data_IF_420300368799
#
_entry.id   IF_420300368799
#
_cell.length_a   1.000
_cell.length_b   1.000
_cell.length_c   1.000
_cell.angle_alpha   90.00
_cell.angle_beta   90.00
_cell.angle_gamma   90.00
#
_symmetry.space_group_name_H-M   'P 1'
#
loop_
_entity.id
_entity.type
_entity.pdbx_description
1 polymer ?
#
# COMPACT_ATOMS: atom_id res chain seq x y z
N UNK A 1 3.06 -8.07 -16.04
CA UNK A 1 3.08 -7.12 -15.32
C UNK A 1 2.95 -6.05 -16.64
N UNK A 2 1.67 -4.93 -16.90
CA UNK A 2 2.46 -4.17 -17.88
C UNK A 2 3.89 -3.08 -17.65
N UNK A 3 4.42 -2.62 -18.67
CA UNK A 3 5.60 -1.94 -18.41
C UNK A 3 5.11 -0.29 -18.97
N UNK A 4 4.36 0.08 -18.91
CA UNK A 4 4.09 1.73 -19.18
C UNK A 4 2.39 1.89 -18.25
N UNK A 5 2.31 3.03 -17.99
CA UNK A 5 0.87 3.09 -17.26
C UNK A 5 0.69 4.68 -17.45
N UNK A 6 -0.23 4.77 -18.08
CA UNK A 6 -0.71 6.20 -18.62
C UNK A 6 -2.18 6.66 -17.65
N UNK A 7 -2.20 7.31 -16.81
CA UNK A 7 -3.30 7.98 -16.21
C UNK A 7 -4.16 9.46 -16.72
N UNK A 8 -4.96 9.07 -17.11
CA UNK A 8 -6.13 10.33 -17.91
C UNK A 8 -6.81 10.91 -16.41
N UNK A 9 -6.79 12.10 -16.57
CA UNK A 9 -7.14 13.26 -15.52
C UNK A 9 -6.22 13.34 -14.42
N UNK A 10 -5.17 12.66 -14.05
CA UNK A 10 -4.47 12.89 -13.00
C UNK A 10 -3.75 13.77 -12.52
N UNK A 11 -3.74 15.15 -13.62
CA UNK A 11 -2.78 15.77 -13.43
C UNK A 11 -3.65 17.38 -13.75
N UNK A 12 -3.45 18.35 -13.77
CA UNK A 12 -4.25 20.03 -14.61
C UNK A 12 -2.35 20.37 -14.75
N UNK A 13 -3.00 21.51 -16.15
CA UNK A 13 -1.59 22.46 -16.83
C UNK A 13 -2.82 23.48 -16.75
N UNK A 14 -2.47 24.86 -16.17
CA UNK A 14 -3.27 25.95 -16.76
C UNK A 14 -4.75 25.88 -16.12
N UNK A 15 -4.76 24.68 -15.24
CA UNK A 15 -6.64 24.26 -15.50
C UNK A 15 -6.65 23.37 -15.73
N UNK A 16 -6.35 22.74 -16.91
CA UNK A 16 -6.91 22.01 -18.20
C UNK A 16 -6.46 20.75 -17.65
N UNK A 17 -6.87 19.22 -17.67
CA UNK A 17 -6.39 18.17 -17.18
C UNK A 17 -5.52 17.41 -18.14
N UNK A 18 -4.40 16.42 -17.57
CA UNK A 18 -4.05 15.65 -18.27
C UNK A 18 -3.21 14.41 -17.98
N UNK A 19 -2.90 13.68 -18.74
CA UNK A 19 -2.03 12.22 -18.90
C UNK A 19 -1.05 12.31 -18.05
N UNK A 20 -0.65 11.29 -17.39
CA UNK A 20 0.77 11.18 -16.91
C UNK A 20 0.91 9.77 -17.59
N UNK A 21 2.72 9.91 -17.78
CA UNK A 21 3.19 8.60 -17.85
C UNK A 21 4.10 7.96 -16.47
N UNK A 22 3.95 6.71 -16.58
CA UNK A 22 4.64 5.95 -15.22
C UNK A 22 4.92 4.75 -15.78
N UNK A 23 6.46 4.73 -15.68
CA UNK A 23 7.22 3.30 -15.62
C UNK A 23 6.81 1.99 -14.83
N UNK A 24 6.78 1.25 -14.70
CA UNK A 24 6.93 -0.05 -14.04
C UNK A 24 7.99 0.20 -13.07
N UNK A 25 7.81 -0.57 -11.82
CA UNK A 25 9.24 -0.05 -10.63
C UNK A 25 9.32 -1.20 -10.00
N UNK A 26 10.58 -1.32 -9.44
CA UNK A 26 11.11 -2.58 -8.32
C UNK A 26 10.20 -2.09 -7.47
N UNK A 27 9.44 -3.11 -6.64
CA UNK A 27 9.29 -2.73 -5.33
C UNK A 27 10.11 -2.94 -4.34
N UNK A 28 9.77 -2.87 -2.56
CA UNK A 28 11.57 -2.44 -1.94
C UNK A 28 11.15 -3.69 -0.81
N UNK A 29 11.91 -4.36 -0.79
CA UNK A 29 11.95 -5.84 0.06
C UNK A 29 12.05 -5.43 1.57
N UNK A 30 11.47 -6.67 2.72
CA UNK A 30 11.70 -6.39 3.84
C UNK A 30 12.88 -6.97 4.34
N UNK A 31 14.17 -6.37 5.51
CA UNK A 31 14.73 -7.65 6.09
C UNK A 31 14.05 -8.46 6.49
N UNK A 32 14.69 -9.20 6.98
CA UNK A 32 14.24 -10.68 7.56
C UNK A 32 14.06 -10.55 8.85
N UNK A 33 13.44 -11.16 9.72
CA UNK A 33 12.80 -10.76 11.49
C UNK A 33 13.10 -12.31 11.77
N UNK A 34 12.97 -13.05 11.38
CA UNK A 34 12.81 -14.34 12.36
C UNK A 34 13.91 -14.74 13.01
N UNK A 35 14.07 -14.60 14.16
CA UNK A 35 14.74 -14.94 15.28
C UNK A 35 15.42 -16.41 15.42
N UNK A 36 14.81 -17.62 15.10
CA UNK A 36 14.89 -18.71 15.00
C UNK A 36 15.63 -19.46 13.92
N UNK A 37 15.52 -18.84 12.60
CA UNK A 37 16.45 -18.61 11.24
C UNK A 37 17.41 -17.85 11.37
N UNK A 38 18.26 -17.48 12.11
CA UNK A 38 19.90 -16.83 11.90
C UNK A 38 20.41 -16.93 11.46
N UNK A 39 21.11 -16.41 10.28
CA UNK A 39 21.81 -16.93 9.13
C UNK A 39 21.64 -18.05 7.97
N UNK A 40 19.92 -18.23 8.19
CA UNK A 40 19.95 -18.85 6.80
C UNK A 40 19.34 -17.98 6.11
N UNK A 41 19.90 -18.33 4.42
CA UNK A 41 19.90 -17.37 3.57
C UNK A 41 17.90 -16.94 3.21
N UNK A 42 17.91 -15.72 2.58
CA UNK A 42 16.71 -15.35 2.26
C UNK A 42 15.86 -16.00 1.45
N UNK A 43 14.42 -16.46 1.36
CA UNK A 43 13.67 -17.08 0.17
C UNK A 43 14.08 -16.82 -0.97
N UNK A 44 14.71 -17.08 -1.82
CA UNK A 44 14.99 -17.39 -2.96
C UNK A 44 14.13 -16.28 -3.84
N UNK A 45 12.76 -15.81 -3.58
CA UNK A 45 12.02 -15.18 -4.08
C UNK A 45 11.37 -13.81 -3.30
N UNK A 46 12.59 -13.79 -2.62
CA UNK A 46 12.54 -12.44 -1.58
C UNK A 46 12.94 -11.36 -1.82
N UNK A 47 13.65 -11.07 -3.34
CA UNK A 47 13.93 -9.97 -3.69
C UNK A 47 12.86 -9.29 -4.68
N UNK A 48 12.79 -8.31 -5.27
CA UNK A 48 11.67 -7.60 -5.82
C UNK A 48 11.18 -8.33 -7.00
N UNK A 49 10.23 -8.23 -7.99
CA UNK A 49 9.99 -9.35 -9.00
C UNK A 49 10.93 -7.54 -10.22
N UNK A 50 11.43 -8.90 -11.26
CA UNK A 50 12.08 -8.35 -12.16
C UNK A 50 11.39 -7.38 -12.53
N UNK A 51 11.16 -6.11 -13.08
CA UNK A 51 10.62 -4.79 -13.93
C UNK A 51 11.28 -5.49 -15.91
N UNK A 52 12.19 -5.70 -15.91
CA UNK A 52 12.34 -6.07 -17.19
C UNK A 52 11.31 -7.08 -17.70
N UNK A 53 10.35 -7.91 -17.32
CA UNK A 53 9.32 -8.68 -17.04
C UNK A 53 7.94 -7.98 -17.77
N UNK A 54 7.91 -6.73 -17.46
CA UNK A 54 7.24 -5.63 -18.10
C UNK A 54 7.37 -5.42 -19.44
N UNK A 55 5.86 -5.41 -19.81
CA UNK A 55 5.28 -5.49 -21.38
C UNK A 55 4.04 -4.69 -21.79
N UNK A 56 3.82 -4.04 -22.41
CA UNK A 56 3.08 -3.36 -22.75
C UNK A 56 2.43 -2.02 -21.95
N UNK A 57 1.13 -1.61 -22.33
CA UNK A 57 0.46 -0.23 -22.26
C UNK A 57 -0.97 -0.26 -21.29
N UNK A 58 -0.79 0.11 -20.15
CA UNK A 58 -2.13 0.10 -19.40
C UNK A 58 -2.68 1.20 -19.38
N UNK A 59 -4.07 1.83 -20.54
CA UNK A 59 -4.16 3.52 -19.72
C UNK A 59 -5.69 3.45 -19.30
N UNK A 60 -5.28 4.20 -18.05
CA UNK A 60 -6.91 4.30 -17.31
C UNK A 60 -7.06 5.84 -17.32
N UNK A 61 -8.49 6.31 -16.68
CA UNK A 61 -8.84 7.86 -16.66
C UNK A 61 -9.35 7.59 -14.55
N UNK A 62 -8.73 8.65 -14.31
CA UNK A 62 -9.21 8.98 -13.12
C UNK A 62 -10.14 9.36 -13.09
N UNK A 63 -10.97 8.50 -11.93
CA UNK A 63 -12.72 9.52 -11.58
C UNK A 63 -12.53 9.38 -10.01
N UNK A 64 -12.90 8.91 -9.11
CA UNK A 64 -13.50 9.46 -8.03
C UNK A 64 -12.40 9.10 -6.87
N UNK A 65 -12.10 9.93 -6.16
CA UNK A 65 -11.21 9.67 -5.16
C UNK A 65 -12.25 9.16 -3.46
N UNK A 66 -11.56 7.86 -3.40
CA UNK A 66 -12.44 6.78 -2.67
C UNK A 66 -11.69 6.72 -1.02
N UNK A 67 -10.72 6.86 -1.02
CA UNK A 67 -9.86 7.25 0.57
C UNK A 67 -8.52 8.04 -0.08
N UNK A 68 -8.12 7.91 2.06
CA UNK A 68 -7.66 8.74 2.24
C UNK A 68 -6.43 8.35 3.24
N UNK A 69 -5.25 7.50 3.51
CA UNK A 69 -4.63 7.50 4.99
C UNK A 69 -3.20 8.01 4.58
N UNK A 70 -2.62 7.27 5.89
CA UNK A 70 -1.28 7.90 5.95
C UNK A 70 -0.14 8.15 5.36
N UNK A 71 -0.22 7.03 4.17
CA UNK A 71 1.08 6.53 3.13
C UNK A 71 0.30 7.06 1.68
N UNK A 72 -1.05 7.32 1.61
CA UNK A 72 -1.34 7.44 0.59
C UNK A 72 -2.95 7.86 0.23
N UNK A 73 -3.43 8.48 -0.94
CA UNK A 73 -4.73 8.51 -1.51
C UNK A 73 -5.18 7.14 -2.47
N UNK A 74 -6.29 7.00 -2.10
CA UNK A 74 -7.24 5.80 -3.35
C UNK A 74 -8.45 6.83 -4.12
N UNK A 75 -8.39 5.82 -5.17
CA UNK A 75 -9.13 6.68 -6.47
C UNK A 75 -9.35 5.54 -6.76
N UNK A 76 -11.01 5.63 -7.69
CA UNK A 76 -11.25 4.76 -8.46
C UNK A 76 -10.41 4.83 -9.80
N UNK A 77 -10.27 4.21 -10.69
CA UNK A 77 -9.82 4.14 -11.87
C UNK A 77 -10.75 3.55 -13.15
N UNK A 78 -10.82 4.01 -14.16
CA UNK A 78 -11.39 2.74 -15.66
C UNK A 78 -10.14 2.76 -16.11
N UNK A 79 -10.44 1.34 -16.59
CA UNK A 79 -9.40 0.84 -18.09
C UNK A 79 -10.30 1.45 -19.40
N UNK A 80 -9.20 2.11 -19.59
CA UNK A 80 -9.43 2.71 -20.88
C UNK A 80 -9.28 1.55 -22.14
N UNK A 81 -7.51 1.36 -21.89
CA UNK A 81 -6.88 0.71 -22.97
C UNK A 81 -6.00 -0.20 -21.78
N UNK A 82 -5.68 -1.66 -22.40
CA UNK A 82 -4.44 -2.28 -22.18
C UNK A 82 -4.09 -3.57 -23.32
N UNK A 83 -2.54 -2.90 -23.78
CA UNK A 83 -2.72 -3.73 -25.24
C UNK A 83 -1.14 -4.29 -24.57
N UNK A 84 -0.56 -5.01 -25.07
CA UNK A 84 0.66 -5.74 -25.44
C UNK A 84 0.79 -6.21 -26.71
N UNK A 85 2.09 -5.85 -27.08
CA UNK A 85 1.82 -5.29 -28.87
C UNK A 85 0.60 -5.06 -29.20
N UNK A 86 0.35 -5.86 -30.28
CA UNK A 86 -0.95 -5.40 -30.78
C UNK A 86 -1.76 -6.52 -29.97
N UNK A 87 -2.14 -7.04 -29.09
CA UNK A 87 -2.90 -7.81 -28.45
C UNK A 87 -3.90 -6.68 -27.55
N UNK A 88 -5.06 -6.50 -27.68
CA UNK A 88 -5.86 -6.31 -26.66
C UNK A 88 -6.09 -7.45 -25.40
N UNK A 89 -5.58 -6.73 -24.23
CA UNK A 89 -5.84 -7.85 -22.93
C UNK A 89 -6.89 -7.22 -21.80
N UNK A 90 -7.96 -6.15 -22.43
CA UNK A 90 -9.08 -5.54 -21.59
C UNK A 90 -10.13 -6.71 -20.79
N UNK A 91 -10.19 -7.69 -21.72
CA UNK A 91 -10.55 -8.74 -21.34
C UNK A 91 -10.58 -9.53 -20.00
N UNK A 92 -8.95 -9.38 -19.70
CA UNK A 92 -8.34 -10.03 -18.61
C UNK A 92 -8.54 -9.06 -17.55
N UNK A 93 -9.12 -7.67 -17.90
CA UNK A 93 -9.01 -7.02 -16.52
C UNK A 93 -10.61 -6.68 -16.33
N UNK A 94 -10.68 -6.17 -15.12
CA UNK A 94 -12.32 -5.51 -14.43
C UNK A 94 -12.23 -4.06 -15.38
N UNK A 95 -13.44 -3.74 -16.11
CA UNK A 95 -13.59 -2.26 -16.02
C UNK A 95 -13.21 -1.21 -15.61
N UNK A 96 -12.77 -1.74 -14.03
CA UNK A 96 -12.34 -0.35 -13.13
C UNK A 96 -11.63 -1.01 -11.97
N UNK A 97 -10.94 0.03 -11.81
CA UNK A 97 -9.64 -0.69 -11.00
C UNK A 97 -9.23 0.57 -9.88
N UNK A 98 -8.69 -0.01 -8.61
CA UNK A 98 -8.14 1.01 -7.65
C UNK A 98 -6.92 1.29 -8.17
N UNK A 99 -6.67 2.65 -7.45
CA UNK A 99 -5.75 3.61 -7.80
C UNK A 99 -5.19 3.65 -6.39
N UNK A 100 -3.95 3.29 -6.09
CA UNK A 100 -3.22 3.77 -4.37
C UNK A 100 -2.16 4.96 -5.00
N UNK A 101 -2.11 5.77 -4.80
CA UNK A 101 -1.04 6.91 -5.01
C UNK A 101 -0.45 7.27 -3.44
N UNK A 102 1.44 7.59 -3.69
CA UNK A 102 1.77 7.28 -2.63
C UNK A 102 1.55 8.96 -2.27
N UNK A 103 1.90 9.80 -1.42
CA UNK A 103 2.08 11.00 -0.57
C UNK A 103 3.24 11.30 -1.02
N UNK A 104 3.89 12.11 -1.61
CA UNK A 104 5.22 12.78 -1.82
C UNK A 104 6.30 11.97 -0.37
N UNK A 105 6.17 11.82 -0.09
CA UNK A 105 6.88 11.79 1.30
C UNK A 105 6.82 9.94 1.86
N UNK A 106 5.90 8.92 1.11
CA UNK A 106 5.89 7.99 1.43
C UNK A 106 5.97 7.01 0.30
N UNK A 107 6.62 7.31 -0.75
CA UNK A 107 6.89 6.41 -1.79
C UNK A 107 7.43 4.98 -1.78
N UNK A 108 8.54 5.32 -0.81
CA UNK A 108 9.07 4.32 -0.50
C UNK A 108 8.81 3.13 0.58
N UNK A 109 7.93 3.47 1.42
CA UNK A 109 6.59 2.69 1.97
C UNK A 109 5.36 2.38 1.25
N UNK A 110 4.98 3.08 -0.21
CA UNK A 110 4.61 2.68 -0.93
C UNK A 110 4.96 1.14 -1.82
N UNK A 111 5.88 1.43 -2.20
CA UNK A 111 7.00 0.24 -3.14
C UNK A 111 6.93 -0.60 -2.06
N UNK A 112 7.39 -0.39 -0.50
CA UNK A 112 7.28 -1.57 0.85
C UNK A 112 5.97 -2.39 0.38
N UNK A 113 4.90 -1.82 0.21
CA UNK A 113 3.69 -2.15 0.27
C UNK A 113 3.74 -3.26 -1.11
N UNK A 114 3.89 -3.06 -2.42
CA UNK A 114 4.12 -3.11 -3.71
C UNK A 114 4.64 -5.21 -3.24
N UNK A 115 5.63 -4.51 -2.50
CA UNK A 115 6.61 -6.02 -2.53
C UNK A 115 5.29 -7.31 -1.89
N UNK A 116 5.26 -6.58 -0.60
CA UNK A 116 3.96 -7.33 -0.02
C UNK A 116 3.06 -8.18 -1.32
N UNK A 117 2.15 -7.78 -2.20
CA UNK A 117 1.94 -8.15 -2.73
C UNK A 117 2.07 -9.13 -3.74
N UNK A 118 3.38 -8.97 -3.92
CA UNK A 118 4.32 -9.69 -4.87
C UNK A 118 4.34 -11.24 -3.80
N UNK A 119 4.77 -11.20 -2.41
CA UNK A 119 5.24 -12.44 -1.63
C UNK A 119 3.97 -12.97 -1.64
N UNK A 120 2.84 -12.65 -1.28
CA UNK A 120 1.33 -12.72 -1.29
C UNK A 120 0.41 -13.46 -2.34
N UNK A 121 1.49 -13.73 -3.89
CA UNK A 121 1.00 -13.75 -4.99
C UNK A 121 -0.19 -14.60 -5.11
N UNK A 122 0.34 -15.83 -4.60
CA UNK A 122 -0.53 -17.67 -3.84
C UNK A 122 -2.23 -16.46 -2.99
N UNK A 123 -2.31 -15.92 -2.84
CA UNK A 123 -3.25 -15.13 -1.74
C UNK A 123 -4.33 -14.37 -2.37
N UNK A 124 -3.74 -13.82 -4.02
CA UNK A 124 -4.80 -12.71 -4.88
C UNK A 124 -6.02 -13.08 -4.94
N UNK A 125 -6.81 -12.38 -5.29
CA UNK A 125 -8.18 -12.35 -5.66
C UNK A 125 -8.87 -13.44 -4.89
N UNK A 126 -8.71 -13.64 -3.76
CA UNK A 126 -9.20 -14.87 -2.19
C UNK A 126 -8.72 -14.38 -1.20
N UNK A 127 -7.78 -13.13 -0.77
CA UNK A 127 -7.77 -12.87 0.36
C UNK A 127 -7.08 -11.46 0.41
N UNK A 128 -6.57 -11.54 -0.85
CA UNK A 128 -6.51 -10.04 -0.46
C UNK A 128 -6.48 -9.24 -2.81
N UNK A 129 -6.41 -8.24 -2.84
CA UNK A 129 -6.91 -7.88 -4.24
C UNK A 129 -5.66 -8.19 -5.36
N UNK A 130 -6.28 -8.67 -6.36
CA UNK A 130 -5.27 -8.69 -7.34
C UNK A 130 -4.41 -7.67 -7.74
N UNK A 131 -3.49 -7.23 -7.84
CA UNK A 131 -1.90 -6.73 -7.88
C UNK A 131 -1.20 -6.79 -9.28
N UNK A 132 -2.16 -5.61 -10.29
CA UNK A 132 -1.73 -5.49 -11.30
C UNK A 132 -0.18 -4.85 -11.34
N UNK A 133 0.10 -3.96 -10.57
CA UNK A 133 1.28 -3.66 -11.00
C UNK A 133 1.87 -2.27 -9.99
N UNK A 134 3.25 -2.19 -10.04
CA UNK A 134 3.78 -1.08 -8.90
C UNK A 134 4.48 -0.02 -10.25
N UNK A 135 3.99 1.13 -10.21
CA UNK A 135 4.49 2.12 -11.11
C UNK A 135 4.97 3.15 -10.87
N UNK A 136 6.41 3.97 -11.07
CA UNK A 136 6.77 5.32 -10.59
C UNK A 136 7.45 5.97 -12.07
N UNK A 137 7.48 7.24 -11.57
CA UNK A 137 7.88 8.50 -12.29
C UNK A 137 8.79 9.56 -11.80
N UNK A 138 9.96 9.85 -12.43
CA UNK A 138 9.96 11.36 -11.44
C UNK A 138 8.76 12.83 -11.80
N UNK A 139 8.62 13.76 -11.32
CA UNK A 139 7.94 14.64 -11.81
C UNK A 139 8.55 15.62 -13.16
N UNK A 140 9.87 15.77 -13.10
CA UNK A 140 10.94 16.01 -14.35
C UNK A 140 10.02 15.11 -15.57
N UNK A 141 10.24 14.00 -15.46
CA UNK A 141 9.87 13.17 -16.53
C UNK A 141 8.85 13.39 -16.96
N UNK A 142 7.61 13.85 -16.30
CA UNK A 142 6.34 14.20 -16.95
C UNK A 142 5.93 15.58 -17.81
N UNK A 143 5.29 15.07 -19.10
CA UNK A 143 5.39 15.98 -20.09
C UNK A 143 4.64 17.83 -18.89
N UNK A 144 5.54 18.46 -19.20
CA UNK A 144 5.41 19.98 -18.80
C UNK A 144 5.52 19.83 -17.74
N UNK A 145 6.49 19.30 -16.84
CA UNK A 145 7.38 19.91 -15.78
C UNK A 145 7.96 21.01 -16.10
N UNK A 146 7.81 22.33 -15.00
CA UNK A 146 7.31 21.99 -13.87
C UNK A 146 6.17 22.40 -13.04
N UNK A 147 5.36 22.96 -14.39
CA UNK A 147 3.78 23.47 -14.52
C UNK A 147 2.97 22.53 -14.19
N UNK A 148 2.90 21.36 -13.48
CA UNK A 148 2.13 20.08 -13.60
C UNK A 148 1.88 20.37 -11.95
N UNK A 149 0.77 20.72 -12.14
CA UNK A 149 -0.33 20.21 -10.41
C UNK A 149 -0.84 18.93 -10.23
N UNK A 150 -0.39 18.09 -9.50
CA UNK A 150 -0.86 16.65 -9.64
C UNK A 150 -2.04 16.59 -8.21
N UNK A 151 -2.89 15.86 -9.51
CA UNK A 151 -4.05 15.91 -8.45
C UNK A 151 -4.58 15.26 -7.00
N UNK A 152 -3.94 13.89 -7.03
CA UNK A 152 -3.88 13.54 -5.74
C UNK A 152 -3.02 13.77 -5.00
N UNK A 153 -2.61 14.99 -4.93
CA UNK A 153 -1.52 15.74 -3.82
C UNK A 153 -2.06 16.92 -3.74
N UNK A 154 -3.34 17.67 -4.20
CA UNK A 154 -4.10 18.42 -4.06
C UNK A 154 -5.10 18.14 -3.18
N UNK A 155 -5.58 19.20 -1.85
CA UNK A 155 -6.84 18.70 -0.77
C UNK A 155 -6.60 17.48 -0.41
N UNK A 156 -5.46 17.62 0.52
CA UNK A 156 -5.03 16.45 1.72
C UNK A 156 -6.00 16.91 2.75
N UNK A 157 -6.77 15.69 3.13
CA UNK A 157 -7.96 16.14 4.59
C UNK A 157 -6.95 15.83 5.42
N UNK A 158 -6.06 15.06 5.29
CA UNK A 158 -4.96 14.18 6.40
C UNK A 158 -3.64 14.98 6.16
N UNK A 159 -2.96 15.69 7.47
CA UNK A 159 -1.69 15.52 7.82
C UNK A 159 -2.01 14.93 9.12
N UNK A 160 -0.78 13.99 9.11
CA UNK A 160 -0.58 13.34 10.54
C UNK A 160 0.22 13.95 11.17
N UNK A 161 0.52 13.72 12.19
CA UNK A 161 1.48 14.08 13.17
C UNK A 161 2.52 13.50 13.72
N UNK A 162 2.89 12.22 12.83
CA UNK A 162 3.17 11.17 13.32
C UNK A 162 4.16 11.39 11.57
N UNK A 163 4.18 13.03 11.51
CA UNK A 163 5.06 13.00 10.33
C UNK A 163 6.62 13.90 11.23
N UNK A 164 6.22 13.88 11.76
CA UNK A 164 7.62 14.53 12.99
C UNK A 164 8.71 13.53 13.07
N UNK A 165 9.68 13.72 11.93
CA UNK A 165 10.86 13.29 11.96
C UNK A 165 11.74 13.22 13.18
N UNK A 166 12.41 11.91 13.32
CA UNK A 166 12.98 11.40 14.79
C UNK A 166 14.65 13.17 14.64
N UNK A 167 14.73 13.42 16.11
CA UNK A 167 16.03 13.65 16.16
C UNK A 167 16.77 13.21 14.68
N UNK A 168 17.34 12.10 15.18
CA UNK A 168 18.01 11.40 14.52
C UNK A 168 18.67 11.05 13.21
N UNK A 169 17.74 12.01 12.49
CA UNK A 169 16.98 11.31 10.96
C UNK A 169 18.48 11.17 10.00
N UNK A 170 19.54 11.69 10.02
CA UNK A 170 20.64 11.43 9.62
C UNK A 170 21.35 10.06 9.45
N UNK A 171 21.20 9.44 10.91
CA UNK A 171 21.07 7.90 11.07
C UNK A 171 20.73 7.01 10.20
N UNK A 172 18.88 7.23 9.54
CA UNK A 172 18.14 6.65 8.82
C UNK A 172 18.75 6.53 7.50
N UNK A 173 18.28 5.31 6.42
CA UNK A 173 18.64 5.38 5.29
C UNK A 173 17.46 6.23 4.60
N UNK A 174 16.40 6.62 4.95
CA UNK A 174 15.19 7.50 4.25
C UNK A 174 14.82 8.20 5.26
N UNK A 175 13.91 8.87 4.72
CA UNK A 175 12.91 10.49 6.04
C UNK A 175 11.45 9.41 5.87
N UNK A 176 11.69 8.40 4.77
CA UNK A 176 9.86 7.45 4.94
C UNK A 176 10.48 6.22 5.21
N UNK A 177 10.28 6.58 7.11
CA UNK A 177 11.02 5.17 7.68
C UNK A 177 9.59 4.17 7.77
N UNK A 178 10.42 2.81 7.72
CA UNK A 178 10.51 1.50 7.37
C UNK A 178 10.72 0.95 9.02
N UNK A 179 9.81 -0.34 9.72
CA UNK A 179 9.82 -0.37 10.45
C UNK A 179 11.22 -1.67 11.13
N UNK A 180 11.56 -1.81 9.68
CA UNK A 180 12.90 -2.24 9.66
C UNK A 180 14.31 -1.69 9.08
N UNK A 181 14.03 -0.35 9.22
CA UNK A 181 14.87 0.28 9.55
C UNK A 181 15.49 1.21 10.60
N UNK A 182 15.01 0.84 11.81
CA UNK A 182 15.10 1.41 13.37
C UNK A 182 16.39 0.60 13.56
N UNK A 183 17.74 1.54 13.93
CA UNK A 183 19.05 1.07 14.23
C UNK A 183 18.94 0.02 15.33
N UNK A 184 19.60 -0.91 15.76
CA UNK A 184 19.91 -1.37 17.03
C UNK A 184 20.01 -0.25 18.16
N UNK A 185 19.02 -0.09 19.10
CA UNK A 185 19.66 0.24 20.02
C UNK A 185 20.88 0.10 20.81
N UNK A 186 22.00 0.83 21.31
CA UNK A 186 22.94 0.12 20.91
C UNK A 186 23.34 -0.72 22.32
N UNK A 187 22.15 -0.91 23.00
CA UNK A 187 22.04 -2.53 24.04
C UNK A 187 21.57 -3.41 23.62
N UNK A 188 21.14 -3.89 22.11
CA UNK A 188 20.51 -5.02 21.50
C UNK A 188 21.15 -4.95 20.26
N UNK A 189 21.76 -5.80 19.77
CA UNK A 189 22.48 -6.47 18.35
C UNK A 189 20.77 -6.34 17.53
N UNK A 190 20.94 -5.75 16.31
CA UNK A 190 19.42 -5.53 15.83
C UNK A 190 19.15 -6.90 15.39
N UNK A 191 17.61 -7.29 15.76
CA UNK A 191 17.27 -8.26 15.55
C UNK A 191 16.85 -8.48 13.99
N UNK A 192 16.80 -7.27 12.94
CA UNK A 192 17.00 -7.51 11.59
C UNK A 192 18.15 -7.74 10.86
N UNK A 193 18.46 -8.24 10.05
CA UNK A 193 19.45 -8.90 8.84
C UNK A 193 18.80 -8.92 8.08
N UNK A 194 19.41 -8.37 6.91
CA UNK A 194 19.95 -8.42 5.32
C UNK A 194 21.03 -9.47 4.97
N UNK A 195 21.01 -10.81 4.91
CA UNK A 195 21.78 -11.35 4.82
C UNK A 195 22.69 -11.42 3.18
N UNK A 196 20.95 -11.30 2.52
CA UNK A 196 21.21 -11.44 0.91
C UNK A 196 21.33 -10.24 0.11
N UNK A 197 21.57 -9.08 1.15
CA UNK A 197 21.16 -7.90 0.50
C UNK A 197 20.17 -7.51 -0.31
N UNK A 198 19.16 -7.80 -0.11
CA UNK A 198 18.04 -7.52 -1.23
C UNK A 198 17.47 -6.03 -0.75
N UNK A 199 17.46 -6.12 0.83
CA UNK A 199 16.74 -4.54 1.04
C UNK A 199 17.78 -3.09 0.35
N UNK A 200 18.81 -4.14 0.62
CA UNK A 200 19.98 -2.87 0.80
C UNK A 200 20.32 -2.18 -0.35
N UNK A 201 20.43 -3.37 -1.43
CA UNK A 201 20.49 -2.89 -2.51
C UNK A 201 19.85 -2.60 -3.30
N UNK A 202 18.22 -2.44 -2.82
CA UNK A 202 17.22 -1.59 -3.41
C UNK A 202 17.36 -0.37 -4.42
N UNK A 203 17.31 0.20 -4.61
CA UNK A 203 16.73 1.64 -5.23
C UNK A 203 15.89 2.23 -4.91
N UNK A 204 15.18 2.01 -3.88
CA UNK A 204 14.35 2.33 -3.06
C UNK A 204 14.39 2.55 -1.33
N UNK A 205 16.18 1.76 -0.78
CA UNK A 205 16.43 1.93 0.23
C UNK A 205 17.23 3.15 0.88
N UNK A 206 17.73 3.62 -0.01
CA UNK A 206 18.08 5.47 0.25
C UNK A 206 17.30 6.38 -0.60
N UNK A 207 16.46 6.09 -0.87
CA UNK A 207 15.33 6.64 -1.42
C UNK A 207 15.07 7.80 -0.71
N UNK A 208 14.79 9.19 -0.87
CA UNK A 208 14.15 10.44 -0.36
C UNK A 208 13.07 11.32 -0.98
N UNK A 209 12.21 12.03 -0.24
CA UNK A 209 11.52 12.44 -1.22
C UNK A 209 12.62 13.66 -1.08
N UNK A 210 11.77 14.37 -2.85
CA UNK A 210 12.53 15.80 -2.96
C UNK A 210 11.40 16.76 -3.53
N UNK A 211 11.90 17.85 -3.33
CA UNK A 211 10.64 19.25 -3.49
C UNK A 211 10.63 19.21 -4.46
N UNK A 212 11.88 19.59 -4.92
CA UNK A 212 12.28 19.86 -6.60
C UNK A 212 11.44 18.92 -7.54
N UNK A 213 11.57 17.65 -7.57
CA UNK A 213 11.51 16.74 -8.37
C UNK A 213 10.80 15.60 -6.91
N UNK A 214 9.67 15.84 -7.03
CA UNK A 214 8.78 14.67 -5.96
C UNK A 214 8.42 13.45 -7.12
N UNK A 215 8.64 12.40 -6.34
CA UNK A 215 8.26 10.64 -7.23
C UNK A 215 7.06 11.06 -7.11
N UNK A 216 6.61 10.17 -8.21
CA UNK A 216 4.70 10.02 -8.36
C UNK A 216 5.05 8.23 -8.56
N UNK A 217 4.11 7.65 -7.15
CA UNK A 217 4.44 6.25 -7.29
C UNK A 217 3.12 6.03 -6.87
N UNK A 218 2.83 4.94 -7.61
CA UNK A 218 0.98 4.41 -7.99
C UNK A 218 0.79 2.75 -7.98
N UNK A 219 -0.17 1.77 -6.98
CA UNK A 219 -0.39 0.88 -7.14
C UNK A 219 -1.40 0.52 -7.91
N UNK A 220 -1.24 -0.32 -8.80
CA UNK A 220 -2.82 -0.63 -9.13
C UNK A 220 -3.07 -2.19 -9.17
N UNK A 221 -4.64 -1.76 -8.31
CA UNK A 221 -5.25 -2.88 -7.89
C UNK A 221 -6.63 -3.17 -8.17
N UNK A 222 -6.63 -4.38 -7.50
CA UNK A 222 -8.50 -4.75 -8.33
C UNK A 222 -9.49 -4.40 -6.99
N UNK A 223 -10.36 -3.64 -7.75
CA UNK A 223 -11.56 -2.68 -6.98
C UNK A 223 -12.40 -3.67 -6.16
N UNK A 224 -12.43 -3.84 -5.04
CA UNK A 224 -12.89 -5.04 -3.88
C UNK A 224 -14.05 -3.67 -3.20
N UNK A 225 -15.50 -4.32 -3.29
CA UNK A 225 -16.28 -3.98 -1.97
C UNK A 225 -16.81 -2.75 -2.12
N UNK A 226 -17.96 -2.18 -1.77
CA UNK A 226 -18.42 -1.11 -1.62
C UNK A 226 -17.67 -0.18 -1.13
N UNK A 227 -17.34 1.37 -1.43
CA UNK A 227 -16.66 2.42 -0.53
C UNK A 227 -17.40 2.49 1.29
N UNK A 228 -16.19 2.54 1.74
CA UNK A 228 -16.51 2.28 3.02
C UNK A 228 -16.38 3.69 3.24
N UNK A 229 -18.33 4.20 3.63
CA UNK A 229 -18.29 5.30 3.86
C UNK A 229 -18.16 5.72 5.74
N UNK A 230 -17.82 5.03 6.26
CA UNK A 230 -17.03 5.35 7.51
C UNK A 230 -18.63 5.70 8.46
N UNK A 231 -19.72 5.58 7.82
CA UNK A 231 -21.03 5.64 8.86
C UNK A 231 -21.26 4.39 9.38
N UNK A 232 -21.28 4.28 10.88
CA UNK A 232 -21.36 2.62 11.62
C UNK A 232 -22.41 2.66 11.01
N UNK A 233 -23.07 1.43 10.58
CA UNK A 233 -24.21 0.78 9.81
C UNK A 233 -24.97 1.28 11.48
N UNK A 234 -26.20 2.45 11.54
CA UNK A 234 -26.76 2.44 12.90
C UNK A 234 -27.58 0.40 12.76
N UNK A 235 -27.50 0.23 13.60
CA UNK A 235 -28.00 -1.88 13.89
C UNK A 235 -29.01 -1.41 13.04
N UNK A 236 -29.31 -2.13 12.24
CA UNK A 236 -30.73 -2.44 11.59
C UNK A 236 -31.14 -3.86 12.84
N UNK A 237 -32.08 -2.97 14.01
CA UNK A 237 -32.78 -3.59 14.63
C UNK A 237 -33.92 -4.75 13.81
N UNK A 238 -33.23 -6.11 13.30
CA UNK A 238 -34.25 -7.03 13.14
C UNK A 238 -34.97 -7.67 13.91
N UNK A 239 -35.62 -7.12 14.67
CA UNK A 239 -36.53 -7.54 15.71
C UNK A 239 -37.24 -9.09 14.76
N UNK A 240 -36.39 -10.12 14.78
CA UNK A 240 -36.89 -11.83 14.91
C UNK A 240 -37.32 -12.24 15.91
N UNK A 241 -38.60 -12.33 16.34
CA UNK A 241 -38.68 -13.69 17.43
C UNK A 241 -38.42 -14.42 17.20
N UNK A 242 -38.07 -14.95 18.29
CA UNK A 242 -37.71 -16.61 18.28
C UNK A 242 -36.94 -17.41 18.08
N UNK A 243 -36.10 -17.48 18.79
CA UNK A 243 -35.09 -18.80 18.88
C UNK A 243 -34.26 -18.85 20.11
N UNK A 244 -34.46 -19.71 21.33
CA UNK A 244 -33.40 -19.40 22.16
C UNK A 244 -31.99 -20.53 21.42
N UNK A 245 -31.17 -20.27 22.36
CA UNK A 245 -29.69 -21.09 22.79
C UNK A 245 -28.88 -20.70 21.46
N UNK A 246 -27.49 -19.51 21.86
CA UNK A 246 -26.13 -19.71 21.90
C UNK A 246 -25.29 -19.09 22.99
N UNK A 247 -24.89 -19.57 23.59
CA UNK A 247 -23.56 -18.74 24.38
C UNK A 247 -22.49 -18.19 23.38
N UNK A 248 -22.34 -16.64 23.42
CA UNK A 248 -21.34 -16.48 22.81
C UNK A 248 -20.26 -15.34 23.50
N UNK A 249 -19.41 -15.40 24.34
CA UNK A 249 -19.07 -14.61 25.25
C UNK A 249 -18.15 -13.83 23.94
N UNK A 250 -18.68 -12.21 24.21
CA UNK A 250 -18.01 -11.34 23.55
C UNK A 250 -16.96 -10.18 24.38
N UNK A 251 -15.88 -10.86 24.41
CA UNK A 251 -14.47 -9.69 25.59
C UNK A 251 -14.61 -8.63 24.63
N UNK A 252 -15.07 -7.16 25.84
CA UNK A 252 -15.00 -6.32 25.06
C UNK A 252 -13.69 -5.71 26.07
N UNK A 253 -12.56 -5.14 25.48
CA UNK A 253 -11.46 -4.38 25.92
C UNK A 253 -11.43 -3.01 26.26
N UNK A 254 -11.88 -2.53 27.54
CA UNK A 254 -12.50 -0.91 28.07
C UNK A 254 -11.04 -0.44 27.59
N UNK A 255 -10.76 1.07 26.53
CA UNK A 255 -10.13 1.94 26.84
C UNK A 255 -9.05 1.63 25.12
N UNK A 256 -9.92 1.35 24.32
CA UNK A 256 -9.27 1.56 22.81
C UNK A 256 -10.16 2.17 21.78
N UNK A 257 -10.06 3.36 21.77
CA UNK A 257 -10.60 4.51 20.44
C UNK A 257 -9.90 3.86 19.21
N UNK A 258 -10.74 3.26 18.07
CA UNK A 258 -10.31 3.03 17.21
C UNK A 258 -10.30 4.18 16.49
N UNK A 259 -8.67 3.98 15.76
CA UNK A 259 -8.44 5.09 14.80
C UNK A 259 -9.04 5.64 13.67
N UNK A 260 -9.77 6.21 13.17
CA UNK A 260 -10.63 6.51 12.47
C UNK A 260 -10.52 6.43 10.67
N UNK A 261 -11.20 5.76 10.24
CA UNK A 261 -10.68 5.31 8.69
C UNK A 261 -9.14 4.50 8.20
N UNK A 262 -9.20 3.08 8.51
CA UNK A 262 -8.32 2.41 7.76
C UNK A 262 -9.76 1.90 6.62
N UNK A 263 -9.37 2.00 5.22
CA UNK A 263 -9.96 1.49 3.88
C UNK A 263 -10.01 -0.17 3.99
N UNK A 264 -11.05 -0.51 4.27
CA UNK A 264 -11.42 -1.85 4.35
C UNK A 264 -12.33 -2.66 3.50
N UNK A 265 -11.54 -3.45 2.86
CA UNK A 265 -12.38 -4.56 1.90
C UNK A 265 -13.18 -5.50 2.30
N UNK A 266 -14.48 -5.83 2.04
CA UNK A 266 -15.48 -6.78 2.52
C UNK A 266 -14.74 -7.54 1.08
N UNK A 267 -14.26 -8.85 1.62
CA UNK A 267 -14.37 -9.91 0.34
C UNK A 267 -15.73 -10.22 0.43
N UNK A 268 -16.03 -10.41 -1.49
CA UNK A 268 -17.54 -10.66 -1.65
C UNK A 268 -17.52 -12.55 -1.46
N UNK A 269 -18.56 -12.81 -0.91
CA UNK A 269 -18.65 -13.87 -0.55
C UNK A 269 -18.32 -14.72 0.78
N UNK A 270 -18.07 -13.92 1.62
CA UNK A 270 -17.68 -14.30 3.02
C UNK A 270 -18.75 -13.95 3.78
N UNK A 271 -19.08 -14.66 5.12
CA UNK A 271 -20.04 -14.56 5.76
C UNK A 271 -19.92 -13.37 7.28
N UNK A 272 -21.08 -12.70 7.42
CA UNK A 272 -21.15 -11.38 8.25
C UNK A 272 -19.69 -10.97 9.01
N UNK A 273 -18.97 -12.16 9.62
CA UNK A 273 -17.70 -11.60 10.37
C UNK A 273 -16.45 -11.42 9.41
N UNK A 274 -16.21 -11.34 8.15
CA UNK A 274 -14.52 -11.69 7.44
C UNK A 274 -14.43 -10.41 7.04
N UNK A 275 -13.91 -9.25 7.14
CA UNK A 275 -12.74 -8.27 6.86
C UNK A 275 -11.55 -8.29 6.25
N UNK A 276 -11.42 -7.74 5.11
CA UNK A 276 -10.05 -8.07 4.66
C UNK A 276 -9.81 -6.86 5.07
N UNK A 277 -8.65 -6.35 5.73
CA UNK A 277 -7.94 -4.82 5.40
C UNK A 277 -7.07 -4.79 4.10
N UNK A 278 -7.14 -3.50 3.94
CA UNK A 278 -5.69 -3.31 3.17
C UNK A 278 -4.58 -3.36 4.15
N UNK A 279 -3.41 -4.12 3.48
CA UNK A 279 -2.72 -4.33 4.67
C UNK A 279 -1.72 -2.77 4.37
N UNK A 280 -1.91 -2.01 5.68
CA UNK A 280 -0.94 -0.80 5.89
C UNK A 280 0.09 -1.38 6.56
N UNK A 281 1.39 -2.00 5.89
CA UNK A 281 2.47 -2.39 6.18
C UNK A 281 2.95 -2.27 7.71
N UNK A 282 3.10 -0.40 7.93
CA UNK A 282 3.00 0.14 9.90
C UNK A 282 2.18 -1.11 10.68
N UNK A 283 1.28 -1.95 10.54
CA UNK A 283 0.30 -2.33 11.15
C UNK A 283 0.97 -3.86 11.59
N UNK A 284 1.77 -4.57 10.63
CA UNK A 284 1.65 -5.48 10.95
C UNK A 284 3.43 -6.02 11.60
N UNK A 285 3.89 -4.70 12.27
CA UNK A 285 4.87 -4.58 13.18
C UNK A 285 3.99 -4.52 14.48
N UNK A 286 2.96 -4.33 15.03
CA UNK A 286 2.44 -3.85 16.33
C UNK A 286 1.90 -5.57 16.69
N UNK A 287 1.47 -6.63 15.73
CA UNK A 287 0.94 -7.61 16.39
C UNK A 287 1.49 -8.66 17.15
N UNK A 288 2.58 -8.68 17.76
CA UNK A 288 3.76 -9.17 18.34
C UNK A 288 3.83 -8.77 19.33
N UNK A 289 3.13 -8.13 20.01
CA UNK A 289 3.03 -7.52 21.39
C UNK A 289 2.02 -8.55 22.37
N UNK A 290 1.96 -10.21 22.30
CA UNK A 290 1.22 -11.01 22.87
C UNK A 290 1.26 -10.10 24.68
N UNK A 291 0.68 -9.75 24.97
CA UNK A 291 0.14 -10.18 26.82
C UNK A 291 0.68 -10.90 27.51
N UNK A 292 1.69 -10.82 27.98
CA UNK A 292 2.64 -11.57 29.01
C UNK A 292 1.73 -11.72 30.40
N UNK A 293 0.18 -11.96 30.51
CA UNK A 293 -0.02 -12.16 32.21
C UNK A 293 0.37 -13.63 32.27
N UNK A 294 0.93 -12.94 33.51
CA UNK A 294 0.66 -13.75 34.94
C UNK A 294 1.01 -14.85 34.85
N UNK A 295 2.40 -15.08 36.82
CA UNK A 295 2.39 -16.05 37.35
C UNK A 295 3.24 -17.07 37.25
N UNK A 296 4.29 -17.27 38.04
CA UNK A 296 4.93 -17.92 38.59
C UNK A 296 5.22 -17.18 40.65
N UNK A 297 5.26 -18.33 41.13
CA UNK A 297 5.57 -18.08 43.14
C UNK A 297 6.91 -17.28 43.25
#
# INVERSE_FOLDING_TARGET
>A
MFSTLLINNCATVGGKSTTISLEVSPSHPSAIWYRKHRGEPAPVNWNSKKVAEGEGELELTLLERISEGRIGVTYVAKVDSAMRGDVDLRAMLPEKVCLKFAKPEFCRSLAREAWFYEQLESCQGASIPIFYGFFSSSMAEQPWSPNLTFTPWTTRKHQFDTDSLPREIDQYPSLDLLPDDMLPDWRRKSPIEDPSGYQQNSSWYRWSPSEDNPTISVLVLELLGETCTGKKGLGVNTSTPGSAGSLGSSTSTPGYSPSPKVSVYRAKGVGAGSVGRALDASYLGKLSKTERDEDEE
#
